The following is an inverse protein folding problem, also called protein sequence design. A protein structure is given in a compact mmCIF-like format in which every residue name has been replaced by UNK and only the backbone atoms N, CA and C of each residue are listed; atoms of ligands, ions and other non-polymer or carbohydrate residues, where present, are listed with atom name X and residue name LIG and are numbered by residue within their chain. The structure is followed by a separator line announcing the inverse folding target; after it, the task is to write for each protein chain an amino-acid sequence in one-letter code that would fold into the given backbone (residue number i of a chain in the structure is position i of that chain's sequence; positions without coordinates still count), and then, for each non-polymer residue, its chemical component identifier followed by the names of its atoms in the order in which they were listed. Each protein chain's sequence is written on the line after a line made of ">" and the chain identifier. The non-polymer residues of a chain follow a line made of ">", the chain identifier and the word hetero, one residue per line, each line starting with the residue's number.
data_IF_729612368648
#
_entry.id   IF_729612368648
#
_cell.length_a   1.000
_cell.length_b   1.000
_cell.length_c   1.000
_cell.angle_alpha   90.00
_cell.angle_beta   90.00
_cell.angle_gamma   90.00
#
_symmetry.space_group_name_H-M   'P 1'
#
loop_
_entity.id
_entity.type
_entity.pdbx_description
1 polymer ?
#
# COMPACT_ATOMS: atom_id res chain seq x y z
N UNK A 1 14.92 -6.68 58.65
CA UNK A 1 14.04 -5.52 58.45
C UNK A 1 14.53 -4.26 58.31
N UNK A 2 14.64 -3.91 57.60
CA UNK A 2 13.92 -3.62 56.31
C UNK A 2 14.71 -3.41 55.03
N UNK A 3 14.13 -4.15 54.27
CA UNK A 3 13.43 -3.76 52.76
C UNK A 3 13.42 -2.53 52.08
N UNK A 4 14.89 -1.94 51.23
CA UNK A 4 14.80 -1.64 50.81
C UNK A 4 15.99 -1.16 49.66
N UNK A 5 15.95 -2.03 49.32
CA UNK A 5 17.42 -2.35 47.89
C UNK A 5 16.15 -3.64 46.95
N UNK A 6 15.33 -2.94 46.33
CA UNK A 6 14.50 -3.59 44.97
C UNK A 6 14.42 -2.48 44.74
N UNK A 7 14.36 -2.48 42.66
CA UNK A 7 13.74 -1.85 41.95
C UNK A 7 14.93 -0.65 41.56
N UNK A 8 16.05 -1.15 41.29
CA UNK A 8 16.71 -0.50 39.56
C UNK A 8 17.33 -1.46 38.63
N UNK A 9 16.45 -2.04 38.33
CA UNK A 9 16.59 -2.97 36.57
C UNK A 9 15.59 -2.61 35.81
N UNK A 10 16.34 -1.54 35.00
CA UNK A 10 15.75 -0.56 34.02
C UNK A 10 15.84 -1.50 33.07
N UNK A 11 14.55 -2.39 32.98
CA UNK A 11 14.07 -3.18 31.63
C UNK A 11 13.88 -2.28 30.82
N UNK A 12 15.15 -2.25 29.38
CA UNK A 12 14.95 -1.58 28.23
C UNK A 12 14.47 -2.58 27.76
N UNK A 13 12.70 -2.04 27.51
CA UNK A 13 11.90 -2.52 26.66
C UNK A 13 12.57 -2.05 25.43
N UNK A 14 13.28 -2.57 24.42
CA UNK A 14 13.41 -2.23 22.92
C UNK A 14 11.82 -2.54 22.03
N UNK A 15 11.28 -1.28 22.29
CA UNK A 15 10.21 -0.85 21.66
C UNK A 15 10.40 -1.70 20.25
N UNK A 16 10.45 -2.48 19.73
CA UNK A 16 10.26 -2.85 18.27
C UNK A 16 8.70 -2.28 18.04
N UNK A 17 8.67 -0.77 17.89
CA UNK A 17 7.90 -0.43 17.03
C UNK A 17 7.63 -1.48 15.52
N UNK A 18 6.76 -1.90 15.56
CA UNK A 18 6.97 -2.75 14.25
C UNK A 18 6.73 -1.30 12.66
N UNK A 19 7.34 -1.64 12.38
CA UNK A 19 7.23 -0.75 10.98
C UNK A 19 6.55 -0.48 10.07
N UNK A 20 5.33 0.38 10.42
CA UNK A 20 3.74 0.52 9.60
C UNK A 20 4.45 0.07 8.47
N UNK A 21 3.97 -0.74 7.56
CA UNK A 21 3.79 -0.38 6.11
C UNK A 21 3.29 0.70 5.58
N UNK A 22 3.91 1.53 4.70
CA UNK A 22 3.27 2.78 4.28
C UNK A 22 1.81 2.38 4.06
N UNK A 23 0.98 3.96 4.08
CA UNK A 23 -0.05 3.56 3.30
C UNK A 23 -0.43 5.25 2.69
N UNK A 24 -1.45 5.12 2.04
CA UNK A 24 -1.89 6.38 1.55
C UNK A 24 -2.29 7.40 3.14
N UNK A 25 -1.61 8.89 2.74
CA UNK A 25 -1.55 9.85 3.15
C UNK A 25 -3.30 10.62 3.17
N UNK A 26 -3.73 10.36 4.05
CA UNK A 26 -5.52 10.95 4.13
C UNK A 26 -6.24 10.15 3.02
N UNK A 27 -5.64 8.88 2.85
CA UNK A 27 -6.54 8.26 1.82
C UNK A 27 -8.30 8.16 1.97
N UNK A 28 -8.66 8.31 2.56
CA UNK A 28 -9.94 8.17 3.33
C UNK A 28 -10.52 9.27 3.41
N UNK A 29 -9.75 10.54 3.05
CA UNK A 29 -9.95 11.93 3.05
C UNK A 29 -10.78 12.77 4.27
N UNK A 30 -10.49 12.38 5.29
CA UNK A 30 -11.35 13.32 6.57
C UNK A 30 -10.62 14.63 6.98
N UNK A 31 -9.33 14.61 6.27
CA UNK A 31 -8.33 16.27 6.85
C UNK A 31 -8.43 17.12 5.70
N UNK A 32 -8.99 17.93 5.64
CA UNK A 32 -9.02 19.21 5.04
C UNK A 32 -8.11 20.35 5.27
N UNK A 33 -7.26 21.20 4.31
CA UNK A 33 -6.93 22.57 4.49
C UNK A 33 -7.13 23.87 3.82
N UNK A 34 -7.21 24.97 3.92
CA UNK A 34 -7.02 25.87 3.01
C UNK A 34 -5.71 26.21 2.58
N UNK A 35 -5.99 26.20 0.97
CA UNK A 35 -4.53 26.00 0.28
C UNK A 35 -4.56 27.60 -0.60
N UNK A 36 -5.86 28.22 -0.75
CA UNK A 36 -5.44 29.72 -1.56
C UNK A 36 -6.47 30.97 -0.33
N UNK A 37 -5.41 32.04 -0.20
CA UNK A 37 -5.67 33.48 0.12
C UNK A 37 -7.05 34.16 -0.76
N UNK A 38 -8.64 33.73 -0.37
CA UNK A 38 -9.26 34.66 -0.06
C UNK A 38 -10.53 33.97 -0.99
N UNK A 39 -10.49 32.48 -1.12
CA UNK A 39 -12.03 31.45 -1.18
C UNK A 39 -11.80 30.39 -0.63
N UNK A 40 -12.66 30.01 0.22
CA UNK A 40 -12.94 28.88 1.12
C UNK A 40 -12.84 27.60 0.05
N UNK A 41 -11.82 27.19 -0.57
CA UNK A 41 -11.31 25.95 -0.92
C UNK A 41 -10.41 25.55 -0.65
N UNK A 42 -11.27 24.12 0.37
CA UNK A 42 -10.37 23.01 1.12
C UNK A 42 -9.79 21.83 0.19
N UNK A 43 -8.51 21.33 0.27
CA UNK A 43 -8.15 20.33 -0.18
C UNK A 43 -7.54 19.50 0.45
N UNK A 44 -7.80 18.24 -0.25
CA UNK A 44 -7.50 17.33 1.30
C UNK A 44 -6.22 17.09 1.70
N UNK A 45 -5.68 17.25 2.94
CA UNK A 45 -3.66 17.42 3.41
C UNK A 45 -3.04 16.42 2.83
N UNK A 46 -2.35 16.41 2.45
CA UNK A 46 -1.46 16.10 1.32
C UNK A 46 -1.83 15.50 -0.44
N UNK A 47 -3.11 16.31 -0.51
CA UNK A 47 -2.83 16.09 -1.94
C UNK A 47 -3.18 17.51 -2.06
N UNK A 48 -3.14 17.65 -3.84
CA UNK A 48 -2.70 18.87 -4.39
C UNK A 48 -3.56 19.06 -5.51
N UNK A 49 -3.78 20.20 -6.16
CA UNK A 49 -4.66 20.52 -7.08
C UNK A 49 -4.24 21.48 -8.62
N UNK A 50 -4.96 22.02 -9.48
CA UNK A 50 -4.36 22.91 -10.61
C UNK A 50 -4.26 24.14 -9.36
N UNK A 51 -5.35 24.23 -8.33
CA UNK A 51 -5.37 25.60 -7.98
C UNK A 51 -3.62 25.55 -6.88
N UNK A 52 -2.96 24.54 -6.78
CA UNK A 52 -1.75 24.56 -5.87
C UNK A 52 -0.67 24.04 -6.60
N UNK A 53 -0.73 24.74 -8.11
CA UNK A 53 0.41 24.33 -9.72
C UNK A 53 1.35 24.96 -9.09
N UNK A 54 2.91 24.81 -9.15
CA UNK A 54 3.33 25.38 -9.31
C UNK A 54 3.70 26.35 -10.33
N UNK A 55 2.50 27.14 -11.06
CA UNK A 55 2.52 28.45 -11.63
C UNK A 55 1.25 29.36 -10.80
N UNK A 56 1.52 29.82 -10.20
CA UNK A 56 0.68 30.57 -9.15
C UNK A 56 0.03 32.07 -9.82
N UNK A 57 0.02 31.85 -11.31
CA UNK A 57 -0.59 32.47 -11.57
C UNK A 57 -2.02 32.10 -12.57
N UNK A 58 -1.81 30.81 -12.92
CA UNK A 58 -2.82 29.97 -13.43
C UNK A 58 -3.58 29.50 -11.77
N UNK A 59 -2.95 29.51 -10.40
CA UNK A 59 -3.80 28.94 -9.48
C UNK A 59 -4.85 30.06 -9.34
N UNK A 60 -5.36 31.02 -9.54
CA UNK A 60 -5.75 32.19 -9.30
C UNK A 60 -7.02 32.15 -10.69
N UNK A 61 -6.88 31.82 -11.34
CA UNK A 61 -7.85 32.06 -12.25
C UNK A 61 -8.46 30.21 -12.85
N UNK A 62 -7.84 29.36 -12.50
CA UNK A 62 -8.71 27.90 -12.81
C UNK A 62 -9.67 27.69 -12.16
N UNK A 63 -10.13 26.50 -12.55
CA UNK A 63 -11.70 26.37 -12.45
C UNK A 63 -11.42 25.72 -10.77
N UNK A 64 -12.11 25.34 -10.26
CA UNK A 64 -11.97 24.20 -9.11
C UNK A 64 -12.92 23.24 -9.52
N UNK A 65 -12.31 21.89 -9.72
CA UNK A 65 -12.37 20.79 -10.07
C UNK A 65 -12.89 19.63 -9.25
N UNK A 66 -12.48 20.00 -7.81
CA UNK A 66 -12.49 18.75 -6.52
C UNK A 66 -14.42 19.67 -5.83
N UNK A 67 -14.35 18.62 -4.26
CA UNK A 67 -14.64 19.16 -3.73
C UNK A 67 -14.67 18.25 -2.18
N UNK A 68 -15.10 18.70 -0.93
CA UNK A 68 -15.23 17.47 -0.04
C UNK A 68 -17.22 17.13 -0.33
N UNK A 69 -17.52 15.58 0.02
CA UNK A 69 -18.62 15.27 0.13
C UNK A 69 -18.70 14.98 1.48
N UNK A 70 -19.66 15.29 2.04
CA UNK A 70 -20.85 14.44 3.62
C UNK A 70 -21.57 13.18 2.84
N UNK A 71 -21.05 13.11 1.86
CA UNK A 71 -21.64 11.16 1.68
C UNK A 71 -20.48 10.71 1.35
N UNK A 72 -19.77 9.35 2.54
CA UNK A 72 -19.12 9.11 2.31
C UNK A 72 -19.22 7.22 3.03
N UNK A 73 -18.04 6.33 2.19
CA UNK A 73 -18.21 5.07 2.38
C UNK A 73 -17.51 4.63 4.03
N UNK A 74 -16.48 5.54 4.44
CA UNK A 74 -16.29 5.23 5.57
C UNK A 74 -16.23 6.99 6.48
N UNK A 75 -16.30 6.89 7.62
CA UNK A 75 -15.86 8.58 7.91
C UNK A 75 -16.96 9.36 7.48
N UNK A 76 -16.58 10.47 7.84
CA UNK A 76 -17.96 11.54 7.64
C UNK A 76 -17.51 12.40 6.65
N UNK A 77 -16.38 12.30 5.73
CA UNK A 77 -16.16 13.30 4.23
C UNK A 77 -15.38 11.80 3.28
N UNK A 78 -15.69 12.52 1.82
CA UNK A 78 -14.67 11.65 0.78
C UNK A 78 -14.61 12.91 -0.18
N UNK A 79 -13.57 12.71 -1.10
CA UNK A 79 -13.15 13.25 -2.36
C UNK A 79 -14.40 12.99 -3.52
N UNK A 80 -14.58 14.58 -3.33
CA UNK A 80 -15.57 14.64 -4.87
C UNK A 80 -14.56 14.96 -6.03
N UNK A 81 -14.25 14.63 -7.16
CA UNK A 81 -14.21 14.92 -8.58
C UNK A 81 -14.97 15.17 -9.61
N UNK A 82 -14.94 16.53 -10.06
CA UNK A 82 -15.85 16.49 -11.29
C UNK A 82 -15.06 17.61 -12.23
N UNK A 83 -15.77 17.14 -13.69
CA UNK A 83 -15.00 17.73 -14.81
C UNK A 83 -16.03 18.91 -14.80
N UNK A 84 -15.34 20.33 -15.22
CA UNK A 84 -16.07 21.52 -15.41
C UNK A 84 -15.55 22.82 -16.42
N UNK A 85 -16.72 22.78 -17.26
CA UNK A 85 -16.17 23.99 -18.82
C UNK A 85 -16.18 25.27 -18.18
N UNK A 86 -14.63 25.76 -18.63
CA UNK A 86 -14.08 26.94 -18.39
C UNK A 86 -13.36 28.01 -19.49
N UNK A 87 -13.72 28.64 -20.01
CA UNK A 87 -14.05 29.52 -20.77
C UNK A 87 -13.66 28.51 -22.63
N UNK A 88 -14.64 27.47 -22.54
CA UNK A 88 -15.17 26.59 -23.57
C UNK A 88 -14.18 25.66 -23.51
N UNK A 89 -13.24 25.35 -22.59
CA UNK A 89 -12.78 24.25 -22.37
C UNK A 89 -12.98 23.12 -21.16
N UNK A 90 -13.29 21.94 -21.18
CA UNK A 90 -13.64 21.50 -20.20
C UNK A 90 -12.66 20.71 -19.48
N UNK A 91 -12.42 21.14 -17.98
CA UNK A 91 -11.09 20.84 -17.51
C UNK A 91 -11.42 19.79 -16.48
N UNK A 92 -10.51 18.53 -16.41
CA UNK A 92 -10.80 17.30 -16.28
C UNK A 92 -10.46 17.67 -14.59
N UNK A 93 -11.54 17.23 -13.73
CA UNK A 93 -11.63 16.64 -12.14
C UNK A 93 -10.44 15.79 -11.89
N UNK A 94 -9.09 16.45 -11.10
CA UNK A 94 -7.77 16.18 -10.96
C UNK A 94 -7.67 16.34 -9.78
N UNK A 95 -6.77 15.13 -8.75
CA UNK A 95 -6.07 15.56 -8.05
C UNK A 95 -5.10 14.29 -7.58
N UNK A 96 -3.85 15.11 -6.70
CA UNK A 96 -2.40 14.21 -7.15
C UNK A 96 -2.22 14.45 -5.06
N UNK A 97 -1.26 13.32 -5.20
CA UNK A 97 -0.50 13.57 -3.90
C UNK A 97 0.98 13.92 -4.49
N UNK A 98 1.46 14.06 -5.38
CA UNK A 98 2.53 14.93 -5.99
C UNK A 98 2.39 16.58 -6.20
N UNK A 99 3.04 17.57 -7.12
CA UNK A 99 2.40 18.95 -7.71
C UNK A 99 1.98 18.63 -8.72
N UNK A 100 1.17 19.86 -9.33
CA UNK A 100 0.58 20.11 -10.52
C UNK A 100 1.42 20.98 -11.45
N UNK A 101 1.98 20.71 -12.01
CA UNK A 101 2.60 21.61 -13.34
C UNK A 101 1.79 21.80 -14.53
N UNK A 102 0.75 23.40 -14.41
CA UNK A 102 0.00 23.79 -15.38
C UNK A 102 0.35 24.75 -16.47
N UNK A 103 0.28 23.98 -17.58
CA UNK A 103 0.59 25.09 -19.23
C UNK A 103 -0.30 25.04 -20.11
N UNK A 104 -0.85 25.77 -20.99
CA UNK A 104 -1.58 26.09 -21.74
C UNK A 104 -0.85 25.79 -23.45
N UNK A 105 -1.06 24.71 -24.17
CA UNK A 105 -1.96 23.82 -23.85
C UNK A 105 -2.12 23.01 -22.72
N UNK A 106 -3.08 22.05 -22.37
CA UNK A 106 -2.96 21.19 -21.51
C UNK A 106 -2.91 19.74 -21.83
N UNK A 107 -1.80 19.44 -22.79
CA UNK A 107 -0.86 18.55 -23.13
C UNK A 107 0.13 18.29 -22.21
N UNK A 108 0.46 20.06 -22.36
CA UNK A 108 2.29 19.98 -21.65
C UNK A 108 1.71 20.23 -20.19
N UNK A 109 0.69 20.15 -19.66
CA UNK A 109 0.74 19.88 -18.23
C UNK A 109 1.20 18.52 -17.90
N UNK A 110 1.54 18.08 -16.39
CA UNK A 110 1.90 16.88 -15.84
C UNK A 110 1.58 16.98 -14.56
N UNK A 111 1.52 15.82 -13.47
CA UNK A 111 2.00 15.77 -12.18
C UNK A 111 3.04 14.94 -11.81
N UNK A 112 3.47 15.50 -10.89
CA UNK A 112 5.13 15.50 -10.67
C UNK A 112 5.71 14.97 -9.16
N UNK A 113 6.58 14.22 -8.56
CA UNK A 113 7.00 14.17 -7.44
C UNK A 113 8.04 14.99 -6.96
N UNK A 114 7.87 16.25 -5.95
CA UNK A 114 9.20 17.01 -5.62
C UNK A 114 9.93 16.45 -4.44
N UNK A 115 11.26 15.42 -4.95
CA UNK A 115 11.71 14.96 -3.96
C UNK A 115 12.35 15.73 -2.80
N UNK A 116 12.78 16.73 -2.98
CA UNK A 116 13.07 18.02 -2.26
C UNK A 116 12.18 18.97 -1.40
N UNK A 117 10.74 18.36 -1.63
CA UNK A 117 10.03 19.74 -0.66
C UNK A 117 8.44 17.98 -0.17
N UNK A 118 8.61 18.18 1.11
CA UNK A 118 7.78 17.25 1.80
C UNK A 118 6.46 17.33 1.29
N UNK A 119 5.84 18.73 1.23
CA UNK A 119 4.35 18.87 0.37
C UNK A 119 4.06 18.07 -0.77
N UNK A 120 4.91 18.21 -1.57
CA UNK A 120 4.86 17.65 -3.01
C UNK A 120 5.22 16.27 -3.22
N UNK A 121 5.67 15.44 -2.55
CA UNK A 121 5.76 13.59 -2.30
C UNK A 121 5.44 13.13 -0.90
N UNK A 122 5.07 11.43 -1.38
CA UNK A 122 4.61 11.00 -0.25
C UNK A 122 5.71 9.33 -0.57
N UNK A 123 6.00 9.79 0.70
CA UNK A 123 7.12 8.25 0.68
C UNK A 123 6.89 7.43 0.58
N UNK A 124 7.14 5.70 -0.23
CA UNK A 124 6.92 4.57 0.06
C UNK A 124 8.04 4.18 -0.63
N UNK A 125 8.33 3.63 0.77
CA UNK A 125 9.84 2.61 1.14
C UNK A 125 9.02 1.47 1.17
N UNK A 126 7.96 0.60 0.55
CA UNK A 126 7.29 -0.83 0.39
C UNK A 126 6.82 -1.25 -0.95
N UNK A 127 6.61 -2.36 -0.78
CA UNK A 127 5.99 -3.19 -2.44
C UNK A 127 4.99 -3.24 -2.15
N UNK A 128 3.82 -2.96 -2.29
CA UNK A 128 2.55 -3.18 -2.20
C UNK A 128 2.20 -4.11 -3.25
N UNK A 129 1.01 -5.21 -3.25
CA UNK A 129 0.71 -5.87 -4.41
C UNK A 129 -0.09 -5.18 -5.14
N UNK A 130 -1.20 -4.32 -4.53
CA UNK A 130 -2.56 -3.79 -4.92
C UNK A 130 -2.93 -2.35 -4.19
N UNK A 131 -3.27 -1.85 -5.51
CA UNK A 131 -4.54 -0.35 -4.83
C UNK A 131 -5.61 -0.62 -4.77
N UNK A 132 -6.25 -0.72 -3.73
CA UNK A 132 -8.00 -0.69 -3.27
C UNK A 132 -8.70 0.99 -3.05
N UNK A 133 -9.62 0.59 -2.99
CA UNK A 133 -10.29 1.98 -2.67
C UNK A 133 -11.99 1.68 -2.95
N UNK A 134 -12.65 2.43 -2.49
CA UNK A 134 -14.22 2.21 -2.70
C UNK A 134 -14.40 3.78 -3.70
N UNK A 135 -15.40 4.04 -4.30
CA UNK A 135 -16.15 4.76 -5.82
C UNK A 135 -17.30 4.87 -5.82
N UNK A 136 -18.07 5.86 -5.92
CA UNK A 136 -19.45 6.10 -7.00
C UNK A 136 -18.87 6.80 -7.76
N UNK A 137 -19.62 7.02 -8.99
CA UNK A 137 -19.28 7.99 -10.23
C UNK A 137 -20.39 7.86 -11.34
N UNK A 138 -20.92 9.29 -11.74
CA UNK A 138 -22.19 9.73 -12.55
C UNK A 138 -21.16 10.68 -13.58
N UNK A 139 -20.42 9.24 -14.54
CA UNK A 139 -19.68 10.00 -16.20
C UNK A 139 -20.99 10.16 -16.89
N UNK A 140 -20.45 11.40 -17.66
CA UNK A 140 -21.46 11.80 -18.89
C UNK A 140 -21.04 11.12 -19.99
N UNK A 141 -21.76 10.48 -20.81
CA UNK A 141 -21.47 10.18 -22.03
C UNK A 141 -20.79 8.41 -22.16
N UNK A 142 -19.76 8.43 -22.78
CA UNK A 142 -18.91 7.82 -22.91
C UNK A 142 -17.46 7.85 -21.63
N UNK A 143 -17.50 8.92 -20.83
CA UNK A 143 -16.45 9.32 -19.65
C UNK A 143 -16.22 8.61 -19.07
N UNK A 144 -15.21 8.41 -18.59
CA UNK A 144 -14.75 7.76 -17.11
C UNK A 144 -13.68 8.05 -16.78
N UNK A 145 -13.63 7.89 -15.13
CA UNK A 145 -13.12 8.64 -14.13
C UNK A 145 -11.30 7.39 -14.50
N UNK A 146 -10.27 7.47 -13.70
CA UNK A 146 -8.95 7.04 -13.54
C UNK A 146 -8.27 6.98 -12.34
N UNK A 147 -7.72 5.74 -11.90
CA UNK A 147 -7.08 5.77 -10.48
C UNK A 147 -5.76 5.69 -10.86
N UNK A 148 -4.74 6.05 -11.27
CA UNK A 148 -3.08 5.45 -11.61
C UNK A 148 -2.39 6.27 -10.44
N UNK A 149 -1.46 4.90 -9.76
CA UNK A 149 -0.68 4.80 -8.69
C UNK A 149 0.57 4.53 -9.63
N UNK A 150 2.00 5.10 -9.20
CA UNK A 150 3.25 4.93 -9.37
C UNK A 150 3.97 4.93 -8.09
N UNK A 151 4.83 3.92 -8.04
CA UNK A 151 5.75 3.50 -7.28
C UNK A 151 7.20 4.08 -8.31
N UNK A 152 7.84 4.65 -7.87
CA UNK A 152 9.41 5.17 -8.10
C UNK A 152 10.47 5.58 -7.22
N UNK A 153 11.82 5.69 -8.09
CA UNK A 153 12.72 6.64 -7.04
C UNK A 153 13.22 7.65 -7.40
N UNK A 154 13.53 8.61 -7.36
CA UNK A 154 13.56 10.38 -7.40
C UNK A 154 12.47 10.71 -7.97
N UNK A 155 13.02 11.91 -8.90
CA UNK A 155 11.27 12.36 -9.53
C UNK A 155 10.94 11.65 -10.69
N UNK A 156 9.02 11.85 -10.65
CA UNK A 156 9.01 11.16 -11.78
C UNK A 156 7.54 12.35 -12.25
N UNK A 157 7.25 12.51 -13.66
CA UNK A 157 6.56 13.35 -13.69
C UNK A 157 5.59 12.60 -14.90
N UNK A 158 3.81 12.41 -14.72
CA UNK A 158 3.07 11.47 -15.21
C UNK A 158 2.02 12.83 -15.88
N UNK A 159 2.01 12.44 -17.46
CA UNK A 159 1.97 11.18 -18.19
C UNK A 159 3.18 11.65 -19.18
N UNK A 160 4.04 12.29 -18.68
CA UNK A 160 5.23 13.19 -19.61
C UNK A 160 6.22 12.48 -19.85
N UNK A 161 6.84 11.86 -18.46
CA UNK A 161 7.87 11.14 -18.21
C UNK A 161 8.03 9.60 -17.34
N UNK A 162 7.81 8.70 -17.93
CA UNK A 162 7.82 7.40 -16.85
C UNK A 162 9.32 6.39 -16.80
N UNK A 163 10.37 7.38 -17.39
CA UNK A 163 11.37 6.56 -16.97
C UNK A 163 12.13 6.00 -15.30
N UNK A 164 11.60 6.88 -14.81
CA UNK A 164 11.91 6.74 -13.19
C UNK A 164 10.71 5.86 -12.75
N UNK A 165 10.03 5.44 -13.21
CA UNK A 165 8.66 4.29 -12.59
C UNK A 165 8.94 3.00 -12.22
N UNK A 166 9.17 2.27 -10.85
CA UNK A 166 9.69 1.01 -10.80
C UNK A 166 8.06 0.37 -11.06
N UNK A 167 6.92 0.77 -10.47
CA UNK A 167 6.18 -0.22 -11.02
C UNK A 167 4.78 0.86 -10.88
N UNK A 168 3.72 0.53 -11.63
CA UNK A 168 2.38 1.34 -12.01
C UNK A 168 1.16 -0.02 -11.34
N UNK A 169 0.20 1.06 -10.92
CA UNK A 169 -1.31 0.59 -11.21
C UNK A 169 -2.01 1.58 -12.27
N UNK A 170 -2.59 1.17 -12.92
CA UNK A 170 -3.43 1.72 -13.46
C UNK A 170 -5.15 1.14 -13.74
N UNK A 171 -5.82 1.75 -13.81
CA UNK A 171 -7.52 1.93 -13.63
C UNK A 171 -8.37 2.64 -14.50
N UNK A 172 -9.04 2.24 -15.06
CA UNK A 172 -10.28 2.88 -15.68
C UNK A 172 -11.20 2.33 -15.07
N UNK A 173 -12.18 3.15 -14.69
CA UNK A 173 -13.44 2.86 -14.13
C UNK A 173 -14.44 2.63 -15.16
N UNK A 174 -15.51 2.09 -14.92
CA UNK A 174 -16.48 1.78 -15.74
C UNK A 174 -17.37 3.50 -15.68
N UNK A 175 -17.78 3.78 -17.46
CA UNK A 175 -18.02 4.74 -17.75
C UNK A 175 -19.44 4.66 -17.55
N UNK A 176 -20.37 3.74 -17.30
CA UNK A 176 -21.57 3.75 -16.47
C UNK A 176 -21.67 4.34 -14.75
N UNK A 177 -22.98 4.87 -14.99
CA UNK A 177 -23.42 5.22 -13.37
C UNK A 177 -23.37 4.06 -12.26
N UNK A 178 -22.32 4.27 -10.83
CA UNK A 178 -22.13 3.48 -10.11
C UNK A 178 -22.94 4.71 -8.58
N UNK A 179 -23.84 4.39 -8.51
CA UNK A 179 -24.79 5.23 -7.32
C UNK A 179 -24.35 4.46 -5.73
N UNK A 180 -24.21 3.30 -5.41
CA UNK A 180 -23.51 2.63 -4.81
C UNK A 180 -21.80 2.64 -4.20
N UNK A 181 -21.51 2.86 -3.08
CA UNK A 181 -20.04 2.73 -2.76
C UNK A 181 -19.68 1.25 -3.29
N UNK A 182 -18.61 1.06 -4.39
CA UNK A 182 -18.44 -0.01 -4.76
C UNK A 182 -16.66 -0.21 -4.78
N UNK A 183 -16.43 -1.39 -4.68
CA UNK A 183 -14.50 -1.48 -4.27
C UNK A 183 -14.06 -1.58 -5.44
N UNK A 184 -13.36 -1.14 -5.76
CA UNK A 184 -12.12 -1.38 -6.77
C UNK A 184 -10.93 -2.06 -5.99
N UNK A 185 -9.94 -2.94 -7.07
CA UNK A 185 -8.76 -3.51 -6.94
C UNK A 185 -8.29 -3.45 -7.96
N UNK A 186 -7.13 -2.49 -8.50
CA UNK A 186 -5.75 -2.76 -9.11
C UNK A 186 -4.57 -3.29 -8.66
N UNK A 187 -3.97 -4.31 -9.45
CA UNK A 187 -2.75 -5.15 -9.24
C UNK A 187 -1.51 -4.27 -9.54
N UNK A 188 -0.52 -3.64 -8.54
CA UNK A 188 0.27 -3.21 -9.05
C UNK A 188 1.40 -3.95 -9.96
N UNK A 189 1.49 -3.33 -10.91
CA UNK A 189 2.95 -4.20 -12.17
C UNK A 189 4.09 -3.50 -11.69
N UNK A 190 4.92 -4.31 -11.35
CA UNK A 190 6.39 -3.91 -11.27
C UNK A 190 7.23 -4.28 -12.53
N UNK A 191 7.69 -3.11 -12.97
CA UNK A 191 9.05 -3.98 -13.85
C UNK A 191 10.21 -3.61 -13.40
N UNK A 192 10.59 -3.19 -12.20
CA UNK A 192 12.25 -3.33 -11.59
C UNK A 192 11.53 -4.10 -10.05
N UNK A 193 12.78 -4.70 -9.80
CA UNK A 193 12.95 -5.06 -8.37
C UNK A 193 13.35 -3.58 -7.74
N UNK A 194 13.96 -2.66 -8.19
CA UNK A 194 14.46 -1.74 -7.31
C UNK A 194 13.00 -1.07 -6.12
N UNK A 195 14.08 -0.50 -4.80
CA UNK A 195 12.92 -0.44 -4.02
C UNK A 195 12.52 0.93 -4.01
N UNK A 196 11.61 1.22 -4.09
CA UNK A 196 10.75 2.27 -4.20
C UNK A 196 11.08 3.49 -3.11
N UNK A 197 11.50 4.65 -3.06
CA UNK A 197 11.38 5.81 -2.63
C UNK A 197 10.14 6.31 -2.47
N UNK A 198 8.62 6.91 -3.63
CA UNK A 198 8.20 7.29 -3.66
C UNK A 198 6.83 6.73 -4.38
N UNK A 199 5.54 7.34 -3.89
CA UNK A 199 4.43 6.87 -4.95
C UNK A 199 3.98 8.45 -5.04
N UNK A 200 3.38 8.83 -6.98
CA UNK A 200 2.79 9.56 -7.24
C UNK A 200 1.39 8.62 -7.55
N UNK A 201 0.16 9.42 -7.04
CA UNK A 201 -1.16 9.11 -6.98
C UNK A 201 -2.05 10.25 -7.92
N UNK A 202 -2.52 9.95 -9.25
CA UNK A 202 -3.72 10.68 -9.83
C UNK A 202 -5.24 10.14 -9.81
N UNK A 203 -5.95 10.75 -9.48
CA UNK A 203 -7.02 10.54 -9.26
C UNK A 203 -8.12 11.35 -10.40
N UNK A 204 -8.79 10.93 -11.44
CA UNK A 204 -9.37 11.99 -12.36
C UNK A 204 -10.97 11.74 -12.22
N UNK A 205 -11.93 12.13 -12.81
CA UNK A 205 -13.15 12.40 -12.68
C UNK A 205 -13.73 11.85 -14.43
N UNK A 206 -12.58 12.20 -14.94
CA UNK A 206 -12.84 12.19 -16.95
C UNK A 206 -11.43 11.12 -17.04
N UNK A 207 -11.42 11.22 -18.55
CA UNK A 207 -10.62 10.20 -19.27
C UNK A 207 -9.11 11.24 -19.55
N UNK A 208 -9.13 12.21 -19.28
CA UNK A 208 -8.04 13.31 -19.63
C UNK A 208 -8.03 14.04 -20.98
N UNK A 209 -7.99 13.16 -21.74
CA UNK A 209 -7.82 13.39 -23.29
C UNK A 209 -9.11 14.35 -23.81
N UNK A 210 -10.25 13.65 -23.71
CA UNK A 210 -11.36 13.98 -24.19
C UNK A 210 -12.43 14.12 -23.19
N UNK A 211 -12.23 14.84 -21.94
CA UNK A 211 -13.12 14.90 -20.51
C UNK A 211 -14.46 15.58 -20.80
N UNK A 212 -15.71 15.26 -20.36
CA UNK A 212 -17.07 15.57 -20.56
C UNK A 212 -17.43 16.71 -19.59
N UNK A 213 -17.72 17.65 -19.60
CA UNK A 213 -18.27 18.35 -18.62
C UNK A 213 -20.07 17.94 -17.93
N UNK A 214 -19.29 18.21 -16.80
CA UNK A 214 -20.58 17.52 -15.81
C UNK A 214 -20.60 15.88 -15.18
N UNK A 215 -19.43 14.92 -15.93
CA UNK A 215 -18.81 14.24 -15.38
C UNK A 215 -18.49 13.93 -13.67
N UNK A 216 -18.84 13.25 -13.03
CA UNK A 216 -18.63 13.08 -11.18
C UNK A 216 -17.88 11.85 -10.80
N UNK A 217 -17.37 11.63 -10.08
CA UNK A 217 -16.67 10.67 -9.23
C UNK A 217 -16.53 11.00 -7.99
N UNK A 218 -16.72 10.11 -7.23
CA UNK A 218 -16.13 10.30 -5.89
C UNK A 218 -15.12 8.99 -5.37
N UNK A 219 -14.46 9.24 -4.49
CA UNK A 219 -12.88 8.43 -4.32
C UNK A 219 -13.07 8.42 -2.76
N UNK A 220 -12.85 7.09 -2.21
CA UNK A 220 -12.85 6.96 -0.41
C UNK A 220 -12.17 5.41 0.22
N UNK A 221 -11.61 5.80 1.17
CA UNK A 221 -10.74 4.89 1.93
C UNK A 221 -9.46 4.35 0.68
N UNK A 222 -8.48 4.49 0.06
CA UNK A 222 -7.85 4.30 -0.40
C UNK A 222 -6.97 3.63 0.61
N UNK A 223 -6.18 2.29 0.02
CA UNK A 223 -5.46 1.54 0.44
C UNK A 223 -4.27 0.79 -0.04
N UNK A 224 -3.26 0.68 0.35
CA UNK A 224 -2.08 -0.44 -0.06
C UNK A 224 -2.14 -1.80 0.53
N UNK A 225 -2.70 -2.96 -0.56
CA UNK A 225 -2.67 -4.12 0.31
C UNK A 225 -1.42 -4.75 -0.16
N UNK A 226 -0.63 -4.90 0.70
CA UNK A 226 0.63 -5.57 0.54
C UNK A 226 0.43 -7.18 1.00
N UNK A 227 0.50 -8.18 0.17
CA UNK A 227 0.52 -9.65 0.04
C UNK A 227 2.02 -9.72 1.43
N UNK A 228 1.35 -9.68 2.37
CA UNK A 228 2.84 -9.99 3.92
C UNK A 228 2.70 -11.35 3.29
N UNK A 229 4.14 -11.65 2.83
CA UNK A 229 4.70 -13.51 2.97
C UNK A 229 3.42 -13.88 3.68
N UNK A 230 2.90 -14.90 2.98
CA UNK A 230 2.48 -16.05 3.54
C UNK A 230 3.44 -16.68 4.32
N UNK A 231 2.79 -17.58 5.12
CA UNK A 231 4.13 -18.63 5.03
C UNK A 231 4.53 -19.12 3.97
N UNK A 232 5.98 -18.66 3.60
CA UNK A 232 6.21 -19.39 1.86
C UNK A 232 5.78 -20.94 2.24
N UNK A 233 5.36 -21.54 1.42
CA UNK A 233 5.11 -23.21 1.43
C UNK A 233 6.17 -22.99 0.48
N UNK A 234 7.05 -22.99 0.45
CA UNK A 234 8.08 -23.50 -0.70
C UNK A 234 8.04 -24.91 0.56
N UNK A 235 6.92 -25.44 -0.44
CA UNK A 235 7.11 -26.52 -0.15
C UNK A 235 8.45 -27.41 -0.90
N UNK A 236 9.21 -26.90 0.62
CA UNK A 236 10.90 -27.76 -0.13
C UNK A 236 10.75 -29.26 0.18
N UNK A 237 10.87 -30.01 -0.83
CA UNK A 237 11.73 -31.39 -0.96
C UNK A 237 12.35 -31.78 -0.26
N UNK A 238 12.80 -30.51 0.13
CA UNK A 238 13.96 -30.42 1.20
C UNK A 238 13.27 -30.99 3.02
N UNK A 239 12.34 -30.57 3.15
CA UNK A 239 11.94 -30.72 5.05
C UNK A 239 10.93 -31.98 4.82
N UNK A 240 10.91 -32.97 5.31
CA UNK A 240 9.81 -33.96 5.47
C UNK A 240 9.75 -34.21 7.03
N UNK A 241 8.58 -33.89 7.53
CA UNK A 241 7.99 -34.39 9.15
C UNK A 241 7.17 -34.78 9.26
N UNK A 242 6.80 -36.03 10.00
CA UNK A 242 5.41 -36.58 10.33
C UNK A 242 5.83 -37.38 11.90
N UNK A 243 4.67 -37.33 12.25
CA UNK A 243 3.73 -38.01 13.29
C UNK A 243 4.32 -39.42 13.51
N UNK A 244 5.04 -40.15 14.53
CA UNK A 244 4.71 -41.65 14.48
C UNK A 244 5.12 -41.69 16.04
N UNK A 245 4.05 -42.51 16.73
CA UNK A 245 3.98 -43.01 18.27
C UNK A 245 3.57 -41.56 19.41
N UNK A 246 2.98 -40.23 18.95
CA UNK A 246 3.35 -39.09 19.56
C UNK A 246 4.35 -38.45 19.71
N UNK A 247 5.21 -38.53 19.01
CA UNK A 247 6.55 -38.21 18.58
C UNK A 247 6.92 -37.61 16.94
N UNK A 248 7.36 -36.40 17.07
CA UNK A 248 7.46 -35.87 15.58
C UNK A 248 8.87 -36.29 15.13
N UNK A 249 9.04 -36.69 13.90
CA UNK A 249 10.15 -37.01 13.12
C UNK A 249 10.44 -36.32 12.46
N UNK A 250 11.67 -35.25 11.90
CA UNK A 250 11.78 -34.46 10.63
C UNK A 250 13.07 -35.40 10.31
N UNK A 251 13.29 -34.98 8.62
CA UNK A 251 14.34 -35.08 7.92
C UNK A 251 14.31 -33.99 7.17
N UNK A 252 15.80 -34.07 6.26
CA UNK A 252 15.79 -32.78 6.45
C UNK A 252 16.90 -33.43 4.68
N UNK A 253 16.21 -32.89 3.76
CA UNK A 253 17.52 -33.09 2.59
C UNK A 253 18.16 -32.20 2.50
N UNK A 254 19.45 -31.72 3.30
CA UNK A 254 20.30 -30.85 2.99
C UNK A 254 21.72 -31.45 2.90
N UNK A 255 22.81 -30.74 2.31
CA UNK A 255 24.00 -31.39 2.27
C UNK A 255 24.40 -31.25 3.91
N UNK A 256 25.28 -31.57 4.23
CA UNK A 256 25.87 -32.17 5.47
C UNK A 256 26.78 -30.82 6.21
N UNK A 257 26.84 -29.73 5.45
CA UNK A 257 27.72 -28.74 5.71
C UNK A 257 26.89 -27.18 6.36
N UNK A 258 25.24 -27.36 6.29
CA UNK A 258 24.45 -26.45 6.13
C UNK A 258 23.55 -26.50 7.98
N UNK A 259 23.55 -25.36 8.39
CA UNK A 259 23.31 -25.48 9.39
C UNK A 259 21.86 -24.88 9.36
N UNK A 260 20.81 -25.14 10.01
CA UNK A 260 19.16 -25.12 10.30
C UNK A 260 19.23 -24.19 11.57
N UNK A 261 17.77 -23.32 11.62
CA UNK A 261 17.11 -23.49 12.97
C UNK A 261 16.40 -24.25 12.43
N UNK A 262 15.64 -25.02 14.05
CA UNK A 262 14.25 -25.87 13.70
C UNK A 262 13.73 -25.13 14.79
N UNK A 263 12.17 -24.76 14.90
CA UNK A 263 11.43 -24.33 15.74
C UNK A 263 10.03 -25.53 15.52
N UNK A 264 9.71 -26.21 16.44
CA UNK A 264 8.42 -26.91 16.82
C UNK A 264 7.54 -25.77 17.41
N UNK A 265 6.57 -25.89 17.18
CA UNK A 265 5.06 -24.88 17.75
C UNK A 265 4.11 -25.58 17.52
N UNK A 266 2.89 -25.28 18.50
CA UNK A 266 1.50 -25.75 18.51
C UNK A 266 0.44 -24.44 17.70
N UNK A 267 -0.65 -25.29 17.44
CA UNK A 267 -1.08 -23.61 16.52
C UNK A 267 -1.67 -22.66 17.09
N UNK A 268 -1.11 -22.32 18.30
CA UNK A 268 -1.19 -21.08 18.83
C UNK A 268 0.02 -20.77 18.95
N UNK A 269 1.23 -20.95 18.41
CA UNK A 269 2.36 -20.54 17.70
C UNK A 269 3.08 -20.41 19.34
N UNK A 270 2.92 -21.62 20.15
CA UNK A 270 3.67 -21.22 20.98
C UNK A 270 4.91 -22.19 20.82
N UNK A 271 6.08 -21.42 21.02
CA UNK A 271 7.18 -22.67 20.71
C UNK A 271 7.81 -23.59 21.56
N UNK A 272 7.51 -25.17 21.18
CA UNK A 272 7.60 -25.68 22.09
C UNK A 272 8.99 -26.90 21.99
N UNK A 273 9.51 -26.23 20.80
CA UNK A 273 10.84 -26.57 20.90
C UNK A 273 11.52 -26.11 20.06
N UNK A 274 12.98 -25.62 20.12
CA UNK A 274 13.81 -24.70 19.42
C UNK A 274 15.47 -25.19 19.43
N UNK A 275 15.95 -25.53 18.26
CA UNK A 275 17.29 -25.80 17.72
C UNK A 275 17.99 -24.88 16.96
N UNK A 276 18.76 -23.92 17.64
CA UNK A 276 18.98 -22.43 16.29
C UNK A 276 20.74 -23.23 15.42
N UNK A 277 21.28 -23.98 15.76
CA UNK A 277 22.32 -24.75 15.10
C UNK A 277 22.32 -26.25 14.77
N UNK A 278 21.05 -27.04 14.42
CA UNK A 278 21.06 -28.16 13.47
C UNK A 278 21.66 -28.27 11.95
N UNK A 279 22.44 -29.26 12.35
CA UNK A 279 23.20 -30.07 10.97
C UNK A 279 23.10 -31.29 10.55
N UNK A 280 22.12 -31.85 10.88
CA UNK A 280 21.92 -33.28 10.99
C UNK A 280 21.32 -33.54 9.70
N UNK A 281 20.65 -35.06 9.16
CA UNK A 281 19.70 -35.05 8.20
C UNK A 281 18.21 -35.64 8.92
N UNK A 282 18.36 -36.03 10.16
CA UNK A 282 17.30 -36.88 10.76
C UNK A 282 17.35 -36.01 11.92
N UNK A 283 16.07 -35.84 12.71
CA UNK A 283 15.83 -35.78 13.83
C UNK A 283 14.54 -36.50 14.51
N UNK A 284 14.43 -36.93 16.03
CA UNK A 284 12.98 -37.00 16.51
C UNK A 284 13.11 -36.36 17.52
N UNK A 285 12.39 -35.71 17.59
CA UNK A 285 11.45 -34.77 19.08
C UNK A 285 11.17 -35.92 19.93
N UNK A 286 11.77 -36.21 20.92
CA UNK A 286 11.78 -37.01 21.87
C UNK A 286 10.57 -36.89 23.14
N UNK A 287 10.38 -35.69 23.02
CA UNK A 287 9.18 -34.82 23.51
C UNK A 287 7.74 -35.74 23.59
N UNK A 288 7.05 -36.12 23.75
CA UNK A 288 5.50 -36.87 23.76
C UNK A 288 4.90 -35.63 23.96
N UNK A 289 4.29 -35.69 22.59
CA UNK A 289 3.69 -33.95 22.36
C UNK A 289 1.83 -34.73 22.24
N UNK A 290 1.16 -33.75 23.05
CA UNK A 290 -0.56 -33.81 23.06
C UNK A 290 -1.17 -34.38 21.00
N UNK A 291 -2.35 -34.87 20.97
CA UNK A 291 -3.20 -34.58 20.21
C UNK A 291 -3.43 -33.34 20.08
N UNK A 292 -2.68 -32.89 18.80
CA UNK A 292 -2.83 -31.42 18.18
C UNK A 292 -2.36 -31.39 16.88
N UNK A 293 -2.40 -30.13 16.39
CA UNK A 293 -1.60 -29.76 14.97
C UNK A 293 -0.50 -28.81 15.77
N UNK A 294 0.56 -28.98 14.78
CA UNK A 294 2.14 -28.27 15.56
C UNK A 294 2.31 -28.33 13.88
N UNK A 295 3.47 -27.06 13.85
CA UNK A 295 4.18 -26.62 12.53
C UNK A 295 5.75 -26.79 13.09
N UNK A 296 6.56 -27.25 11.66
CA UNK A 296 7.84 -27.41 11.98
C UNK A 296 8.26 -26.44 11.23
N UNK A 297 8.97 -25.16 11.52
CA UNK A 297 10.02 -24.35 10.90
C UNK A 297 10.93 -24.93 10.52
N UNK A 298 11.55 -24.97 9.59
CA UNK A 298 13.50 -25.21 9.48
C UNK A 298 13.75 -23.93 8.54
N UNK A 299 14.75 -22.91 9.04
CA UNK A 299 15.46 -21.72 8.40
C UNK A 299 16.82 -21.64 8.38
N UNK A 300 17.33 -21.62 7.16
CA UNK A 300 18.66 -21.45 6.45
C UNK A 300 18.98 -19.55 5.92
N UNK A 301 19.72 -19.21 6.60
CA UNK A 301 19.91 -17.79 5.91
C UNK A 301 18.76 -17.62 6.15
N UNK A 302 18.24 -16.64 4.90
CA UNK A 302 16.85 -16.10 5.08
C UNK A 302 15.65 -16.82 4.34
N UNK A 303 15.78 -18.19 3.98
CA UNK A 303 14.90 -19.13 3.25
C UNK A 303 14.15 -19.64 4.36
N UNK A 304 12.96 -20.04 5.03
CA UNK A 304 12.31 -20.96 5.63
C UNK A 304 11.39 -22.04 5.11
N UNK A 305 11.32 -22.82 5.45
CA UNK A 305 10.66 -24.13 5.25
C UNK A 305 9.84 -24.52 6.55
N UNK A 306 8.60 -24.96 6.15
CA UNK A 306 7.29 -25.19 7.21
C UNK A 306 6.66 -26.24 6.64
N UNK A 307 6.39 -27.46 8.16
CA UNK A 307 5.27 -28.47 7.65
C UNK A 307 4.31 -28.34 8.56
N UNK A 308 3.48 -29.00 8.46
CA UNK A 308 2.01 -29.24 9.16
C UNK A 308 2.07 -30.64 9.27
N UNK A 309 2.09 -31.03 11.11
CA UNK A 309 2.11 -32.10 11.28
C UNK A 309 0.69 -32.62 12.63
N UNK A 310 0.18 -33.37 11.95
CA UNK A 310 -0.74 -33.55 13.05
C UNK A 310 -0.58 -34.92 13.73
N UNK A 311 -0.80 -34.74 15.39
CA UNK A 311 -0.43 -35.38 16.13
C UNK A 311 -2.14 -36.27 16.46
N UNK A 312 -2.44 -37.75 16.83
CA UNK A 312 -3.26 -38.34 17.05
C UNK A 312 -3.35 -38.54 18.08
#
# INVERSE_FOLDING_TARGET
>A
MNKLLLVFLIIAVFVNSPMAQNQFENGGFESWEEVVNGIYKLEPVNWSSIKTSDDESYNEVAPVVWGKSDDAHSGNSSLHLFNEEYFSIVVTGTITNGRVHTELPAVNSYMYTDPNDDRWNSIMGWRPDSVVGWYKSNPVGDDFGTVKVALHAGELHLPQDESNAIALAYLELPSGITSEWTRFSTPIVYYSNEQPEYQLTILTAGDGLEPVAGSEIWFDDLQFIYNNNSIDDNFADDINAFAYQGKINISINGSQNETYKITVSDIMGRQLYINNNYQGEKMVLQQQLQSGIYFITATKGQQTFTKKVFIN
#
